data_IF_659376589662
#
_entry.id   IF_659376589662
#
_cell.length_a   1.000
_cell.length_b   1.000
_cell.length_c   1.000
_cell.angle_alpha   90.00
_cell.angle_beta   90.00
_cell.angle_gamma   90.00
#
_symmetry.space_group_name_H-M   'P 1'
#
loop_
_entity.id
_entity.type
_entity.pdbx_description
1 polymer ?
#
# COMPACT_ATOMS: atom_id res chain seq x y z
N UNK A 1 16.31 3.53 -13.43
CA UNK A 1 15.13 2.80 -12.94
C UNK A 1 14.52 3.55 -11.94
N UNK A 2 13.51 3.77 -11.81
CA UNK A 2 12.42 4.70 -10.75
C UNK A 2 12.20 3.70 -9.70
N UNK A 3 11.35 4.42 -8.80
CA UNK A 3 10.98 3.53 -8.12
C UNK A 3 8.97 2.72 -8.71
N UNK A 4 9.18 1.65 -8.84
CA UNK A 4 8.10 1.50 -9.14
C UNK A 4 7.35 0.43 -8.38
N UNK A 5 6.13 -0.14 -8.57
CA UNK A 5 4.92 -0.82 -7.54
C UNK A 5 5.84 -2.09 -7.11
N UNK A 6 6.68 -2.77 -7.95
CA UNK A 6 7.37 -3.82 -7.84
C UNK A 6 8.39 -3.75 -6.29
N UNK A 7 9.16 -2.46 -6.35
CA UNK A 7 10.20 -1.98 -5.70
C UNK A 7 9.26 -1.69 -4.39
N UNK A 8 8.24 -1.90 -4.63
CA UNK A 8 7.62 -1.18 -2.95
C UNK A 8 7.13 -2.23 -2.57
N UNK A 9 6.44 -3.64 -3.75
CA UNK A 9 6.11 -4.85 -3.10
C UNK A 9 7.41 -5.70 -2.37
N UNK A 10 8.44 -5.47 -2.74
CA UNK A 10 9.67 -5.90 -2.69
C UNK A 10 10.24 -5.62 -1.03
N UNK A 11 10.13 -4.40 -0.52
CA UNK A 11 10.37 -3.87 0.94
C UNK A 11 9.21 -4.66 1.60
N UNK A 12 7.94 -4.59 1.16
CA UNK A 12 6.95 -5.54 2.30
C UNK A 12 7.46 -7.04 2.56
N UNK A 13 7.74 -7.74 1.14
CA UNK A 13 7.75 -9.33 1.58
C UNK A 13 9.19 -9.08 1.98
N UNK A 14 10.15 -8.45 2.30
CA UNK A 14 11.35 -8.66 2.97
C UNK A 14 11.42 -8.46 4.15
N UNK A 15 10.40 -7.58 4.83
CA UNK A 15 9.50 -7.27 5.93
C UNK A 15 8.95 -8.83 6.40
N UNK A 16 8.03 -8.96 5.69
CA UNK A 16 7.30 -10.10 5.99
C UNK A 16 8.04 -11.68 6.50
N UNK A 17 9.25 -11.55 5.53
CA UNK A 17 9.92 -12.78 5.39
C UNK A 17 11.18 -12.77 6.64
N UNK A 18 12.01 -11.70 7.52
CA UNK A 18 12.38 -11.80 8.33
C UNK A 18 12.02 -11.40 9.61
N UNK A 19 10.65 -10.90 9.84
CA UNK A 19 10.15 -11.16 10.54
C UNK A 19 9.16 -12.14 11.19
N UNK A 20 8.81 -13.09 10.03
CA UNK A 20 7.95 -14.38 10.27
C UNK A 20 9.45 -15.08 10.64
N UNK A 21 10.61 -15.20 9.99
CA UNK A 21 12.06 -16.21 10.29
C UNK A 21 12.07 -16.02 11.63
N UNK A 22 12.39 -14.47 12.16
CA UNK A 22 12.49 -14.11 13.77
C UNK A 22 11.75 -14.51 15.00
N UNK A 23 10.48 -14.25 14.45
CA UNK A 23 9.36 -13.92 15.56
C UNK A 23 8.07 -14.95 15.45
N UNK A 24 8.16 -15.81 14.58
CA UNK A 24 6.92 -16.42 14.27
C UNK A 24 5.78 -15.60 13.66
N UNK A 25 4.77 -16.34 14.23
CA UNK A 25 3.30 -15.45 14.73
C UNK A 25 3.06 -14.23 15.23
N UNK A 26 4.24 -13.99 16.12
CA UNK A 26 4.62 -12.44 16.47
C UNK A 26 5.08 -11.74 15.51
N UNK A 27 5.75 -12.07 14.45
CA UNK A 27 6.58 -11.09 13.25
C UNK A 27 5.28 -11.27 12.37
N UNK A 28 4.63 -11.99 11.86
CA UNK A 28 3.54 -11.43 11.34
C UNK A 28 2.59 -10.77 11.65
N UNK A 29 1.79 -10.96 12.74
CA UNK A 29 1.37 -9.57 13.72
C UNK A 29 1.74 -8.22 13.37
N UNK A 30 3.14 -8.06 13.74
CA UNK A 30 4.12 -7.24 13.49
C UNK A 30 3.54 -6.81 12.26
N UNK A 31 4.19 -7.65 11.19
CA UNK A 31 3.89 -7.30 9.77
C UNK A 31 2.32 -6.73 9.68
N UNK A 32 1.75 -7.39 9.73
CA UNK A 32 -0.14 -7.28 9.36
C UNK A 32 0.28 -5.62 9.92
N UNK A 33 0.33 -5.46 11.15
CA UNK A 33 -0.10 -3.66 12.30
C UNK A 33 0.44 -3.04 11.28
N UNK A 34 2.30 -3.34 10.91
CA UNK A 34 2.76 -1.83 10.07
C UNK A 34 1.83 -1.54 8.59
N UNK A 35 1.41 -2.69 8.19
CA UNK A 35 1.16 -2.78 6.85
C UNK A 35 -0.27 -1.61 6.78
N UNK A 36 -1.44 -1.93 7.82
CA UNK A 36 -2.31 -0.64 8.60
C UNK A 36 -2.01 -0.07 8.74
N UNK A 37 -0.80 0.44 9.88
CA UNK A 37 0.08 2.08 10.03
C UNK A 37 0.48 2.68 8.79
N UNK A 38 1.08 2.08 7.98
CA UNK A 38 1.38 2.82 6.82
C UNK A 38 -0.04 3.11 6.02
N UNK A 39 -1.34 2.11 5.61
CA UNK A 39 -2.06 2.52 4.53
C UNK A 39 -3.27 3.80 5.47
N UNK A 40 -2.73 3.96 7.01
CA UNK A 40 -3.26 4.67 7.75
C UNK A 40 -2.99 6.00 7.58
N UNK A 41 -1.87 6.26 7.91
CA UNK A 41 -0.77 7.33 7.17
C UNK A 41 -1.38 8.15 5.61
N UNK A 42 -1.04 7.18 4.93
CA UNK A 42 -1.37 7.86 3.52
C UNK A 42 -3.12 8.01 3.61
N UNK A 43 -4.14 7.70 4.29
CA UNK A 43 -5.52 7.86 4.30
C UNK A 43 -5.51 9.54 4.95
N UNK A 44 -4.70 9.40 6.25
CA UNK A 44 -4.74 10.69 6.47
C UNK A 44 -4.45 12.13 5.91
N UNK A 45 -3.10 11.59 5.06
CA UNK A 45 -2.54 12.76 4.08
C UNK A 45 -3.78 12.96 3.34
N UNK A 46 -4.32 12.07 2.75
CA UNK A 46 -5.24 12.12 1.49
C UNK A 46 -6.56 12.81 2.08
N UNK A 47 -7.10 12.49 2.99
CA UNK A 47 -7.93 13.00 3.83
C UNK A 47 -7.73 14.63 4.00
N UNK A 48 -6.26 15.03 4.56
CA UNK A 48 -5.91 16.46 4.83
C UNK A 48 -5.95 17.03 3.72
N UNK A 49 -5.80 16.49 2.42
CA UNK A 49 -5.67 17.53 1.05
C UNK A 49 -7.21 17.65 0.69
N UNK A 50 -7.85 16.43 1.18
CA UNK A 50 -9.94 17.02 0.43
C UNK A 50 -10.14 17.90 1.40
N UNK A 51 -10.15 18.15 2.66
CA UNK A 51 -10.59 18.78 3.62
C UNK A 51 -9.88 20.29 3.12
N UNK A 52 -8.45 20.32 2.92
CA UNK A 52 -8.07 21.71 2.78
C UNK A 52 -8.62 22.32 1.51
N UNK A 53 -9.08 21.27 0.25
CA UNK A 53 -9.67 21.91 -1.05
C UNK A 53 -11.14 21.73 -0.55
N UNK A 54 -11.45 21.57 0.38
CA UNK A 54 -13.17 21.75 0.85
C UNK A 54 -14.13 20.32 0.46
N UNK A 55 -13.52 19.53 0.12
CA UNK A 55 -14.11 18.11 -0.74
C UNK A 55 -14.39 17.42 0.55
N UNK A 56 -15.65 16.70 0.29
CA UNK A 56 -16.46 15.91 1.19
C UNK A 56 -15.57 14.28 1.45
N UNK A 57 -15.61 13.64 2.94
CA UNK A 57 -14.58 12.27 2.61
C UNK A 57 -15.55 11.18 1.73
N UNK A 58 -15.81 10.93 0.84
CA UNK A 58 -16.10 10.20 -0.07
C UNK A 58 -15.56 9.01 -0.29
N UNK A 59 -16.36 8.23 -0.99
CA UNK A 59 -15.27 6.99 -1.69
C UNK A 59 -14.78 7.55 -3.18
N UNK A 60 -15.74 8.33 -3.23
CA UNK A 60 -15.17 9.08 -5.16
C UNK A 60 -14.12 9.79 -4.70
N UNK A 61 -14.06 11.07 -3.75
CA UNK A 61 -12.95 12.00 -3.17
C UNK A 61 -11.76 10.84 -3.27
N UNK A 62 -11.75 9.74 -2.28
CA UNK A 62 -10.92 8.69 -1.74
C UNK A 62 -10.08 8.50 -3.27
N UNK A 63 -10.79 8.12 -4.29
CA UNK A 63 -9.97 7.57 -5.27
C UNK A 63 -9.39 8.83 -6.11
N UNK A 64 -9.98 10.27 -6.18
CA UNK A 64 -9.58 11.40 -6.53
C UNK A 64 -8.13 11.57 -6.25
N UNK A 65 -7.74 11.67 -4.28
CA UNK A 65 -6.71 11.34 -4.36
C UNK A 65 -6.20 10.67 -3.28
N UNK A 66 -6.35 9.26 -4.17
CA UNK A 66 -5.47 8.12 -4.48
C UNK A 66 -3.97 8.57 -4.58
N UNK A 67 -2.86 8.19 -3.74
CA UNK A 67 -1.42 8.22 -4.12
C UNK A 67 -1.16 7.21 -4.62
N UNK A 68 -1.96 6.02 -5.25
CA UNK A 68 -1.43 4.96 -5.88
C UNK A 68 -1.79 5.44 -7.26
N UNK A 69 -0.66 5.35 -8.14
CA UNK A 69 -0.52 5.40 -9.40
C UNK A 69 0.58 4.54 -10.13
N UNK A 70 -0.34 3.26 -11.18
CA UNK A 70 0.96 2.59 -11.72
C UNK A 70 1.97 3.77 -12.73
N UNK A 71 3.33 2.99 -12.29
CA UNK A 71 4.24 3.87 -13.77
C UNK A 71 3.87 3.71 -14.86
N UNK A 72 4.92 4.35 -15.23
CA UNK A 72 4.89 4.10 -16.91
C UNK A 72 5.89 2.79 -17.50
N UNK A 73 6.96 2.26 -16.38
CA UNK A 73 7.73 1.40 -16.51
C UNK A 73 7.01 -0.21 -16.23
N UNK A 74 5.99 -0.11 -15.02
CA UNK A 74 5.24 -1.19 -15.00
C UNK A 74 4.22 -1.18 -16.09
N UNK A 75 3.36 -0.35 -16.84
CA UNK A 75 2.08 -0.27 -17.41
C UNK A 75 3.06 -0.68 -18.70
N UNK A 76 4.22 -0.44 -19.32
CA UNK A 76 4.80 -0.60 -19.78
C UNK A 76 5.23 -2.36 -20.36
N UNK A 77 5.90 -2.99 -19.22
CA UNK A 77 5.65 -3.86 -19.55
C UNK A 77 4.49 -5.08 -19.40
N UNK A 78 3.28 -4.59 -19.16
CA UNK A 78 1.99 -5.04 -18.98
C UNK A 78 1.53 -5.24 -17.69
N UNK A 79 2.55 -4.84 -16.82
CA UNK A 79 2.00 -5.26 -14.75
C UNK A 79 1.84 -4.58 -14.63
N UNK A 80 0.68 -3.07 -15.09
CA UNK A 80 0.14 -2.51 -14.11
C UNK A 80 -1.28 -2.96 -13.68
N UNK A 81 -1.48 -2.13 -12.84
CA UNK A 81 -3.27 -3.21 -12.45
C UNK A 81 -3.96 -2.90 -13.49
N UNK A 82 -4.78 -4.06 -13.90
CA UNK A 82 -5.80 -4.28 -14.77
C UNK A 82 -7.11 -4.87 -13.61
N UNK A 83 -8.07 -3.79 -14.32
CA UNK A 83 -9.35 -4.04 -13.26
C UNK A 83 -10.77 -4.02 -13.77
N UNK A 84 -11.76 -4.29 -13.60
CA UNK A 84 -13.09 -4.56 -14.10
C UNK A 84 -14.11 -4.17 -12.83
N UNK A 85 -14.89 -3.32 -13.09
CA UNK A 85 -15.63 -2.58 -12.17
C UNK A 85 -17.21 -3.81 -12.56
N UNK A 86 -17.40 -4.30 -11.64
CA UNK A 86 -18.52 -5.22 -11.38
C UNK A 86 -19.93 -5.05 -11.10
N UNK A 87 -19.70 -3.90 -9.97
CA UNK A 87 -20.91 -3.19 -9.14
C UNK A 87 -20.39 -1.87 -8.72
N UNK A 88 -21.10 -0.99 -9.04
CA UNK A 88 -21.13 0.53 -8.51
C UNK A 88 -21.85 0.57 -7.12
N UNK A 89 -22.68 0.18 -6.75
CA UNK A 89 -24.20 0.44 -5.47
C UNK A 89 -24.66 -0.86 -5.51
N UNK A 90 -24.99 -1.39 -4.24
CA UNK A 90 -24.56 0.10 -2.72
C UNK A 90 -23.27 0.05 -2.63
N UNK A 91 -22.54 -1.62 -3.04
CA UNK A 91 -21.42 -1.39 -2.77
C UNK A 91 -20.43 -1.34 -3.97
N UNK A 92 -19.22 -0.42 -3.86
CA UNK A 92 -18.44 -0.68 -5.62
C UNK A 92 -17.79 -2.23 -5.17
N UNK A 93 -17.56 -3.05 -6.14
CA UNK A 93 -17.12 -4.41 -6.30
C UNK A 93 -16.09 -4.10 -7.66
N UNK A 94 -14.96 -4.39 -7.82
CA UNK A 94 -13.74 -4.51 -8.83
C UNK A 94 -13.04 -5.94 -8.88
N UNK A 95 -13.30 -6.42 -9.70
CA UNK A 95 -12.33 -7.98 -10.15
C UNK A 95 -10.83 -7.28 -10.83
N UNK A 96 -9.88 -7.76 -10.11
CA UNK A 96 -8.30 -7.39 -10.17
C UNK A 96 -8.01 -8.27 -10.98
N UNK A 97 -6.95 -8.41 -12.22
CA UNK A 97 -6.89 -9.61 -13.26
C UNK A 97 -5.47 -9.45 -13.37
N UNK A 98 -4.70 -8.13 -13.11
CA UNK A 98 -3.33 -7.96 -12.51
C UNK A 98 -2.59 -6.83 -11.91
N UNK A 99 -2.42 -7.72 -10.97
CA UNK A 99 -1.43 -6.71 -9.42
C UNK A 99 0.02 -6.49 -9.60
N UNK A 100 0.42 -5.51 -9.87
CA UNK A 100 2.15 -5.22 -9.73
C UNK A 100 2.75 -6.49 -8.47
N UNK A 101 1.53 -6.22 -7.43
CA UNK A 101 2.31 -6.43 -5.60
C UNK A 101 2.31 -8.12 -5.79
N UNK A 102 1.21 -8.88 -6.66
CA UNK A 102 0.90 -10.41 -6.86
C UNK A 102 2.06 -10.68 -7.20
N UNK A 103 2.44 -10.17 -9.02
CA UNK A 103 3.75 -10.33 -9.71
C UNK A 103 4.86 -10.55 -8.99
N UNK A 104 5.44 -9.51 -8.13
CA UNK A 104 6.61 -9.42 -7.24
C UNK A 104 6.35 -10.17 -6.14
N UNK A 105 5.54 -10.95 -5.31
CA UNK A 105 4.94 -11.35 -4.29
C UNK A 105 5.49 -13.14 -4.80
N UNK A 106 4.75 -13.13 -5.92
CA UNK A 106 4.97 -14.30 -7.05
C UNK A 106 6.55 -14.88 -7.53
N UNK A 107 7.24 -13.73 -8.03
CA UNK A 107 8.57 -13.80 -8.02
C UNK A 107 9.71 -14.31 -7.18
N UNK A 108 9.48 -13.80 -5.80
CA UNK A 108 9.88 -13.99 -4.71
C UNK A 108 9.83 -15.03 -4.07
N UNK A 109 8.53 -15.82 -4.58
CA UNK A 109 8.92 -17.40 -3.91
C UNK A 109 7.36 -17.06 -2.63
N UNK A 110 7.06 -16.10 -2.59
CA UNK A 110 6.05 -15.70 -1.35
C UNK A 110 4.65 -15.54 -1.51
N UNK A 111 4.06 -16.23 -1.55
CA UNK A 111 2.32 -15.72 -2.29
C UNK A 111 1.88 -15.62 -0.80
N UNK A 112 2.05 -16.17 0.18
CA UNK A 112 1.55 -16.35 1.48
C UNK A 112 1.64 -14.59 1.71
N UNK A 113 3.04 -13.89 1.77
CA UNK A 113 2.95 -12.67 2.21
C UNK A 113 1.63 -11.65 1.75
N UNK A 114 1.94 -12.12 0.23
CA UNK A 114 0.56 -11.10 -0.51
C UNK A 114 -0.63 -11.44 -0.20
N UNK A 115 -0.91 -12.36 0.02
CA UNK A 115 -2.45 -12.95 0.63
C UNK A 115 -2.77 -12.55 1.92
N UNK A 116 -1.67 -12.55 2.81
CA UNK A 116 -1.66 -11.70 4.54
C UNK A 116 -2.10 -10.44 4.21
N UNK A 117 -1.08 -9.58 3.11
CA UNK A 117 -1.31 -7.93 2.62
C UNK A 117 -2.81 -7.91 2.41
N UNK A 118 -3.30 -8.43 1.45
CA UNK A 118 -4.75 -8.26 0.62
C UNK A 118 -6.27 -8.42 1.63
N UNK A 119 -5.74 -9.17 2.84
CA UNK A 119 -6.72 -9.39 3.65
C UNK A 119 -7.12 -8.73 4.99
N UNK A 120 -6.05 -8.17 4.90
CA UNK A 120 -5.32 -6.76 5.64
C UNK A 120 -5.89 -5.62 5.39
N UNK A 121 -6.19 -5.13 4.29
CA UNK A 121 -6.35 -3.92 3.74
C UNK A 121 -7.48 -3.32 3.87
N UNK A 122 -7.06 -2.24 4.09
CA UNK A 122 -7.25 -0.41 4.50
C UNK A 122 -8.86 -0.14 4.71
N UNK A 123 -8.64 1.05 5.97
CA UNK A 123 -9.61 1.97 5.60
C UNK A 123 -9.57 2.73 5.13
N UNK A 124 -9.90 3.36 4.43
CA UNK A 124 -10.01 4.13 3.16
C UNK A 124 -9.34 5.92 3.77
N UNK A 125 -10.42 6.06 4.50
CA UNK A 125 -9.97 7.26 5.76
C UNK A 125 -10.52 7.04 7.04
N UNK A 126 -9.36 6.98 7.99
CA UNK A 126 -9.43 6.64 8.97
C UNK A 126 -10.06 8.21 10.14
N UNK A 127 -10.17 9.00 9.73
CA UNK A 127 -10.98 10.26 10.31
C UNK A 127 -12.79 10.13 9.52
N UNK A 128 -12.91 9.25 8.25
CA UNK A 128 -13.94 9.38 8.25
C UNK A 128 -14.41 8.27 9.12
N UNK A 129 -15.62 8.90 9.47
CA UNK A 129 -16.87 7.84 10.86
C UNK A 129 -17.19 6.07 9.65
N UNK A 130 -16.04 5.41 10.71
CA UNK A 130 -15.07 4.71 9.47
C UNK A 130 -16.15 3.12 9.07
N UNK A 131 -17.49 3.00 10.17
CA UNK A 131 -18.18 1.97 9.59
C UNK A 131 -18.24 1.45 8.03
N UNK A 132 -18.59 2.81 7.26
CA UNK A 132 -18.92 3.02 5.97
C UNK A 132 -18.34 2.61 4.89
N UNK A 133 -16.94 2.48 4.83
CA UNK A 133 -15.57 2.10 3.74
C UNK A 133 -15.01 1.05 4.35
N UNK A 134 -15.78 -0.59 4.86
CA UNK A 134 -14.91 -1.47 4.95
C UNK A 134 -14.66 -2.36 3.73
N UNK A 135 -13.51 -2.21 3.36
CA UNK A 135 -12.94 -3.17 2.07
C UNK A 135 -12.67 -4.51 2.00
N UNK A 136 -13.28 -5.33 1.65
CA UNK A 136 -13.51 -6.67 1.63
C UNK A 136 -13.06 -7.47 0.36
N UNK A 137 -11.76 -8.60 0.70
CA UNK A 137 -11.07 -9.05 -0.49
C UNK A 137 -11.76 -10.73 0.04
N UNK A 138 -12.57 -11.00 -0.30
CA UNK A 138 -13.03 -12.75 -0.34
C UNK A 138 -12.02 -13.70 -1.30
N UNK A 139 -11.59 -13.36 -2.34
CA UNK A 139 -10.73 -13.67 -3.34
C UNK A 139 -9.43 -12.73 -3.84
N UNK A 140 -8.57 -14.01 -3.70
CA UNK A 140 -7.31 -12.88 -4.23
C UNK A 140 -6.67 -13.57 -5.09
N UNK A 141 -5.42 -13.23 -5.85
CA UNK A 141 -4.25 -13.30 -7.08
C UNK A 141 -3.83 -14.47 -6.89
N UNK A 142 -3.41 -14.69 -5.25
CA UNK A 142 -2.55 -15.86 -4.57
C UNK A 142 -3.23 -17.49 -4.59
N UNK A 143 -4.54 -16.97 -4.76
CA UNK A 143 -5.52 -18.52 -4.63
C UNK A 143 -6.62 -18.71 -5.55
N UNK A 144 -6.51 -17.44 -6.39
CA UNK A 144 -7.41 -17.47 -7.59
C UNK A 144 -7.13 -16.39 -8.47
N UNK A 145 -7.78 -16.58 -10.05
CA UNK A 145 -7.28 -16.50 -11.38
C UNK A 145 -7.57 -14.84 -10.91
N UNK A 146 -8.64 -14.14 -10.22
CA UNK A 146 -8.68 -12.93 -10.05
C UNK A 146 -8.87 -12.47 -8.61
N UNK A 147 -8.40 -10.82 -7.87
CA UNK A 147 -8.78 -10.69 -6.94
C UNK A 147 -10.04 -10.63 -7.06
N UNK A 148 -11.04 -10.38 -5.64
CA UNK A 148 -12.34 -9.55 -5.57
C UNK A 148 -12.16 -8.53 -4.63
N UNK A 149 -12.41 -7.33 -4.90
CA UNK A 149 -12.03 -5.89 -3.94
C UNK A 149 -13.61 -5.34 -4.09
N UNK A 150 -14.10 -5.54 -2.69
CA UNK A 150 -15.47 -4.97 -2.37
C UNK A 150 -15.70 -4.31 -1.10
N UNK A 151 -15.95 -2.68 -1.86
CA UNK A 151 -16.18 -1.59 -0.80
C UNK A 151 -17.41 -0.95 -0.75
N UNK A 152 -17.50 -1.67 1.00
CA UNK A 152 -19.06 -1.14 1.42
C UNK A 152 -19.31 -0.15 1.55
N UNK A 153 -20.74 0.32 0.97
CA UNK A 153 -22.12 1.54 1.30
C UNK A 153 -20.73 2.71 0.51
N UNK A 154 -20.11 2.66 -0.79
CA UNK A 154 -19.36 3.52 -1.77
C UNK A 154 -19.95 4.35 -1.90
N UNK A 155 -21.46 4.33 -2.06
CA UNK A 155 -21.75 5.82 -2.67
C UNK A 155 -22.35 5.87 -4.15
N UNK A 156 -21.49 5.12 -5.21
CA UNK A 156 -21.13 5.66 -6.39
C UNK A 156 -22.04 5.52 -7.18
N UNK A 157 -22.02 6.23 -8.23
CA UNK A 157 -23.24 6.57 -9.46
C UNK A 157 -22.67 6.24 -10.68
N UNK A 158 -23.23 6.32 -11.64
CA UNK A 158 -22.67 6.31 -12.99
C UNK A 158 -22.17 7.46 -13.39
N UNK A 159 -22.10 8.55 -12.46
CA UNK A 159 -21.85 9.86 -13.28
C UNK A 159 -20.70 10.45 -11.88
N UNK A 160 -20.32 9.36 -11.16
CA UNK A 160 -19.10 9.73 -9.98
C UNK A 160 -17.66 9.64 -10.58
N UNK A 161 -16.89 10.78 -10.43
CA UNK A 161 -15.74 10.67 -11.19
C UNK A 161 -14.79 10.29 -9.99
N UNK A 162 -14.19 8.84 -10.52
CA UNK A 162 -13.04 8.47 -9.70
C UNK A 162 -12.07 8.81 -10.91
N UNK A 163 -11.86 9.85 -11.29
CA UNK A 163 -9.95 10.31 -11.83
C UNK A 163 -9.47 11.22 -10.84
N UNK A 164 -8.06 10.56 -11.09
CA UNK A 164 -7.01 11.04 -9.82
C UNK A 164 -6.47 12.58 -10.12
N UNK A 165 -6.45 13.50 -8.91
CA UNK A 165 -6.45 14.97 -9.26
C UNK A 165 -4.89 14.92 -9.80
N UNK A 166 -3.91 15.69 -10.27
CA UNK A 166 -2.84 16.15 -10.89
C UNK A 166 -1.79 16.04 -9.65
N UNK A 167 -2.53 16.78 -8.80
CA UNK A 167 -1.26 16.32 -7.33
C UNK A 167 -0.96 15.30 -6.51
N UNK A 168 -1.91 14.42 -7.00
CA UNK A 168 -2.23 13.33 -5.66
C UNK A 168 -0.88 12.26 -7.06
N UNK A 169 -1.12 11.77 -8.35
CA UNK A 169 0.05 11.21 -9.00
C UNK A 169 1.27 11.38 -8.60
N UNK A 170 1.99 12.79 -8.20
CA UNK A 170 3.08 13.05 -7.89
C UNK A 170 4.02 12.75 -6.88
N UNK A 171 2.88 11.85 -6.29
CA UNK A 171 3.61 12.17 -4.48
C UNK A 171 3.63 10.29 -4.65
N UNK A 172 3.47 9.40 -6.13
CA UNK A 172 4.08 8.28 -6.35
C UNK A 172 5.34 7.62 -5.42
N UNK A 173 6.70 8.14 -6.34
CA UNK A 173 7.78 8.57 -5.70
C UNK A 173 8.17 8.70 -4.08
N UNK A 174 7.60 9.06 -3.50
CA UNK A 174 7.58 8.95 -1.88
C UNK A 174 6.84 7.38 -1.08
N UNK A 175 6.09 6.75 -2.28
CA UNK A 175 5.48 5.62 -1.16
C UNK A 175 5.97 4.56 -1.11
N UNK A 176 7.31 4.47 -1.62
CA UNK A 176 8.02 3.26 -1.33
C UNK A 176 9.52 3.79 0.22
N UNK A 177 9.64 4.35 0.43
CA UNK A 177 10.42 5.02 1.48
C UNK A 177 9.34 5.74 2.25
N UNK A 178 8.33 5.81 2.16
CA UNK A 178 7.14 6.07 3.53
C UNK A 178 7.12 4.70 3.93
N UNK A 179 6.73 3.30 2.98
CA UNK A 179 6.76 2.17 3.55
C UNK A 179 7.59 1.72 4.37
N UNK A 180 8.54 1.70 4.01
CA UNK A 180 10.13 1.65 4.67
C UNK A 180 10.02 2.28 5.85
N UNK A 181 10.07 3.32 5.81
CA UNK A 181 9.96 4.04 7.84
C UNK A 181 8.43 3.77 8.47
N UNK A 182 7.55 3.29 7.79
CA UNK A 182 6.59 3.21 8.91
C UNK A 182 6.71 1.52 8.87
N UNK A 183 6.63 0.54 8.29
CA UNK A 183 7.15 -0.52 9.07
C UNK A 183 8.88 -0.48 9.92
N UNK A 184 9.28 -0.02 9.76
CA UNK A 184 10.63 0.17 10.81
C UNK A 184 10.38 0.86 12.28
N UNK A 185 9.37 1.87 12.09
CA UNK A 185 9.14 2.41 13.35
C UNK A 185 8.11 1.61 14.08
N UNK A 186 6.76 0.53 13.07
CA UNK A 186 6.41 -0.10 14.26
C UNK A 186 7.63 -1.53 14.36
N UNK A 187 8.32 -1.93 13.46
CA UNK A 187 9.93 -3.31 13.97
C UNK A 187 10.53 -2.15 15.44
N UNK A 188 10.42 -1.19 15.17
CA UNK A 188 11.36 -0.55 16.53
C UNK A 188 10.87 -0.68 17.73
N UNK A 189 9.21 -0.28 17.56
CA UNK A 189 8.76 -0.02 18.78
C UNK A 189 8.24 -1.69 19.61
N UNK A 190 8.06 -2.77 18.62
CA UNK A 190 7.71 -3.78 19.06
C UNK A 190 8.97 -5.05 19.60
N UNK A 191 10.02 -4.87 18.76
CA UNK A 191 10.88 -5.49 19.02
C UNK A 191 12.50 -4.63 19.48
N UNK A 192 12.06 -3.44 19.69
CA UNK A 192 13.85 -3.10 20.01
C UNK A 192 14.70 -3.07 19.31
N UNK A 193 16.05 -3.33 19.40
CA UNK A 193 16.99 -3.41 18.56
C UNK A 193 16.71 -3.88 17.29
N UNK A 194 16.24 -5.16 17.50
CA UNK A 194 15.94 -6.78 16.65
C UNK A 194 14.93 -5.90 15.46
N UNK A 195 14.39 -5.02 16.04
CA UNK A 195 13.36 -4.51 14.82
C UNK A 195 14.16 -3.34 14.03
N UNK A 196 15.03 -2.41 14.96
CA UNK A 196 15.94 -1.93 13.94
C UNK A 196 17.21 -2.80 12.83
N UNK A 197 17.72 -3.88 13.30
CA UNK A 197 18.73 -4.95 12.73
C UNK A 197 17.96 -5.44 11.47
N UNK A 198 16.71 -5.91 11.74
CA UNK A 198 14.96 -6.39 10.49
C UNK A 198 15.70 -5.12 9.02
N UNK A 199 14.80 -4.00 9.82
CA UNK A 199 15.04 -2.73 9.30
C UNK A 199 15.96 -2.59 8.26
N UNK A 200 17.37 -2.29 8.83
CA UNK A 200 18.39 -2.55 8.51
C UNK A 200 19.02 -3.58 6.93
N UNK A 201 18.31 -4.38 7.35
CA UNK A 201 18.99 -6.10 6.92
C UNK A 201 18.44 -5.47 5.23
N UNK A 202 16.72 -5.02 5.51
CA UNK A 202 15.51 -4.75 4.32
C UNK A 202 16.20 -3.93 3.54
N UNK A 203 17.20 -2.68 4.35
CA UNK A 203 17.23 -1.57 3.24
C UNK A 203 18.43 -1.73 2.64
N UNK A 204 19.67 -2.88 2.95
CA UNK A 204 20.84 -3.50 2.26
C UNK A 204 20.47 -4.52 1.13
N UNK A 205 19.43 -5.39 1.75
CA UNK A 205 18.75 -6.39 0.37
C UNK A 205 18.03 -5.20 -1.05
N UNK A 206 17.48 -4.00 -0.46
CA UNK A 206 17.11 -3.52 -1.38
C UNK A 206 17.97 -2.75 -1.85
N UNK A 207 19.40 -2.30 -1.61
CA UNK A 207 19.97 -1.52 -2.11
C UNK A 207 20.66 -2.89 -2.86
N UNK A 208 21.35 -3.69 -2.65
CA UNK A 208 21.79 -4.50 -3.61
C UNK A 208 21.39 -4.99 -4.99
N UNK A 209 19.30 -4.83 -4.71
CA UNK A 209 18.55 -5.19 -5.95
C UNK A 209 18.86 -4.34 -7.05
N UNK A 210 18.09 -3.04 -6.46
CA UNK A 210 17.72 -1.62 -7.14
C UNK A 210 18.89 -0.78 -7.19
N UNK A 211 20.39 -0.82 -5.97
CA UNK A 211 21.44 0.32 -6.15
C UNK A 211 21.28 0.50 -4.97
N UNK A 212 22.67 0.94 -4.90
CA UNK A 212 23.09 2.04 -3.25
C UNK A 212 22.18 3.63 -3.20
N UNK A 213 22.69 3.88 -4.24
CA UNK A 213 21.99 5.59 -4.17
C UNK A 213 20.40 5.55 -3.65
N UNK A 214 19.76 4.46 -3.57
CA UNK A 214 18.14 4.74 -3.13
C UNK A 214 18.67 4.56 -1.42
N UNK A 215 19.50 4.04 -0.90
CA UNK A 215 19.44 3.92 0.23
C UNK A 215 20.07 5.29 1.05
N UNK A 216 20.93 6.14 0.31
CA UNK A 216 21.31 7.13 0.48
C UNK A 216 19.68 8.16 0.52
N UNK A 217 18.84 8.14 -0.61
CA UNK A 217 17.70 8.87 -0.41
C UNK A 217 16.86 8.56 0.62
N UNK A 218 16.76 7.07 0.98
CA UNK A 218 15.61 7.68 1.80
C UNK A 218 16.39 7.49 3.43
N UNK A 219 17.23 7.41 3.44
CA UNK A 219 18.22 8.03 4.49
C UNK A 219 17.52 9.29 5.42
N UNK A 220 18.11 10.14 4.13
CA UNK A 220 17.21 11.67 3.68
C UNK A 220 15.95 11.51 4.51
N UNK A 221 14.98 10.59 4.22
CA UNK A 221 13.79 10.96 4.82
C UNK A 221 13.47 10.69 6.00
N UNK A 222 14.59 10.15 6.73
CA UNK A 222 14.49 9.77 8.15
C UNK A 222 13.86 10.99 9.27
N UNK A 223 12.77 10.79 10.03
CA UNK A 223 12.47 11.63 10.59
C UNK A 223 10.97 12.60 9.90
N UNK A 224 11.28 12.34 8.84
CA UNK A 224 9.32 12.92 8.20
C UNK A 224 8.56 12.57 8.89
N UNK A 225 7.55 13.66 9.33
CA UNK A 225 6.21 12.95 9.54
C UNK A 225 5.22 12.73 8.71
N UNK A 226 4.93 11.48 8.41
CA UNK A 226 4.40 10.85 7.08
C UNK A 226 2.66 11.07 7.57
N UNK A 227 1.90 11.58 8.53
CA UNK A 227 1.19 11.49 9.43
C UNK A 227 0.50 12.86 8.35
N UNK A 228 1.20 13.88 7.82
CA UNK A 228 0.71 15.25 8.12
C UNK A 228 0.98 15.10 6.28
N UNK A 229 0.17 15.86 5.74
CA UNK A 229 -0.08 16.47 4.33
C UNK A 229 0.58 17.54 4.18
N UNK A 230 1.39 17.65 2.69
CA UNK A 230 2.93 18.50 2.13
C UNK A 230 1.80 19.64 1.72
#
# INVERSE_FOLDING_TARGET
MGFTELSHAFIAAKYYVYLKEIFGDRGEAAFLHATRYYGEQRGRRMAQRAIRDGKPLTYETYCQYGEWVNTEEVKAQGLGNQSETTSLSPDFQIHIHVCPWHTQFKNMGLPEAGFSIVRTWMRPFPEASTRRFAMRSPQTLHDHDYCIQTIRNAGLTPESNMAKIRQASDLSSTTAPHSYWAYREVCEAIFGEEGTRIAERVLDDFAAEYGKRWQTRWQNMHGTNFNIAD
#
